data_IF_140924161676
#
_entry.id   IF_140924161676
#
_cell.length_a   1.000
_cell.length_b   1.000
_cell.length_c   1.000
_cell.angle_alpha   90.00
_cell.angle_beta   90.00
_cell.angle_gamma   90.00
#
_symmetry.space_group_name_H-M   'P 1'
#
loop_
_entity.id
_entity.type
_entity.pdbx_description
1 polymer ?
#
# COMPACT_ATOMS: atom_id res chain seq x y z
N UNK A 1 -85.45 -5.02 -30.49
CA UNK A 1 -86.19 -5.10 -29.05
C UNK A 1 -86.09 -6.74 -28.72
N UNK A 2 -85.74 -6.96 -27.73
CA UNK A 2 -85.59 -8.02 -26.77
C UNK A 2 -84.18 -7.98 -26.47
N UNK A 3 -83.75 -7.00 -25.42
CA UNK A 3 -84.03 -7.16 -23.89
C UNK A 3 -82.60 -8.09 -23.36
N UNK A 4 -81.63 -7.58 -22.83
CA UNK A 4 -80.27 -8.53 -22.01
C UNK A 4 -81.42 -9.00 -20.60
N UNK A 5 -81.78 -10.09 -20.33
CA UNK A 5 -81.41 -10.77 -19.29
C UNK A 5 -80.36 -10.89 -18.41
N UNK A 6 -80.60 -10.02 -17.47
CA UNK A 6 -79.26 -10.39 -16.50
C UNK A 6 -80.21 -11.60 -15.00
N UNK A 7 -79.37 -12.86 -15.50
CA UNK A 7 -79.61 -13.64 -14.44
C UNK A 7 -78.66 -13.24 -12.92
N UNK A 8 -78.97 -12.65 -11.89
CA UNK A 8 -78.41 -12.40 -11.29
C UNK A 8 -78.28 -13.99 -9.94
N UNK A 9 -77.87 -14.62 -9.78
CA UNK A 9 -77.55 -15.57 -8.65
C UNK A 9 -76.41 -14.95 -7.54
N UNK A 10 -77.17 -14.85 -6.52
CA UNK A 10 -76.82 -14.06 -4.92
C UNK A 10 -75.32 -14.63 -5.15
N UNK A 11 -74.32 -13.85 -5.05
CA UNK A 11 -73.16 -14.13 -4.70
C UNK A 11 -73.28 -13.70 -2.75
N UNK A 12 -72.79 -14.73 -2.56
CA UNK A 12 -73.31 -14.82 -0.96
C UNK A 12 -71.85 -14.06 -0.17
N UNK A 13 -72.43 -13.47 0.97
CA UNK A 13 -71.33 -12.67 1.87
C UNK A 13 -70.15 -13.48 2.31
N UNK A 14 -70.38 -14.83 2.00
CA UNK A 14 -68.88 -15.82 2.38
C UNK A 14 -68.35 -16.24 1.61
N UNK A 15 -68.25 -16.09 0.11
CA UNK A 15 -67.72 -15.63 -1.01
C UNK A 15 -66.84 -14.19 -1.12
N UNK A 16 -67.61 -13.05 -0.78
CA UNK A 16 -66.49 -11.85 -0.36
C UNK A 16 -66.02 -11.89 0.73
N UNK A 17 -65.91 -12.58 1.68
CA UNK A 17 -65.00 -13.09 2.81
C UNK A 17 -64.16 -13.82 2.65
N UNK A 18 -64.24 -14.89 2.08
CA UNK A 18 -63.15 -15.29 1.16
C UNK A 18 -62.63 -14.95 0.70
N UNK A 19 -62.81 -14.62 -0.61
CA UNK A 19 -61.61 -13.29 -1.42
C UNK A 19 -60.94 -12.53 -0.95
N UNK A 20 -61.62 -11.67 0.10
CA UNK A 20 -60.43 -10.57 0.94
C UNK A 20 -59.74 -11.48 2.17
N UNK A 21 -60.16 -13.17 2.76
CA UNK A 21 -59.25 -13.37 3.43
C UNK A 21 -57.85 -13.93 3.00
N UNK A 22 -57.92 -14.46 2.10
CA UNK A 22 -57.21 -15.72 1.34
C UNK A 22 -55.76 -14.68 0.94
N UNK A 23 -56.42 -13.75 0.57
CA UNK A 23 -54.95 -12.76 0.40
C UNK A 23 -54.24 -11.91 1.36
N UNK A 24 -55.14 -12.22 2.48
CA UNK A 24 -54.80 -11.24 3.73
C UNK A 24 -54.21 -12.34 4.66
N UNK A 25 -54.32 -13.78 4.77
CA UNK A 25 -53.62 -15.22 5.36
C UNK A 25 -52.58 -14.98 4.87
N UNK A 26 -52.31 -15.21 3.33
CA UNK A 26 -51.18 -15.07 2.76
C UNK A 26 -49.94 -14.29 3.30
N UNK A 27 -50.45 -12.90 2.87
CA UNK A 27 -49.17 -11.72 3.75
C UNK A 27 -49.11 -12.19 5.24
N UNK A 28 -50.14 -12.29 6.16
CA UNK A 28 -49.91 -12.47 7.46
C UNK A 28 -48.43 -13.91 7.72
N UNK A 29 -48.96 -14.90 6.86
CA UNK A 29 -47.52 -16.20 6.80
C UNK A 29 -46.31 -15.33 6.21
N UNK A 30 -46.33 -14.57 5.25
CA UNK A 30 -44.82 -14.80 4.80
C UNK A 30 -44.37 -13.53 5.73
N UNK A 31 -45.42 -12.08 6.41
CA UNK A 31 -44.75 -11.62 7.61
C UNK A 31 -44.10 -12.36 8.57
N UNK A 32 -44.97 -12.98 9.22
CA UNK A 32 -44.65 -14.13 10.17
C UNK A 32 -42.99 -14.94 10.29
N UNK A 33 -42.96 -15.69 8.37
CA UNK A 33 -41.63 -15.87 7.64
C UNK A 33 -40.95 -15.53 8.35
N UNK A 34 -40.69 -13.78 7.57
CA UNK A 34 -39.46 -13.04 7.75
C UNK A 34 -39.09 -12.66 9.00
N UNK A 35 -40.02 -12.19 10.11
CA UNK A 35 -40.22 -12.05 11.66
C UNK A 35 -39.02 -13.44 12.06
N UNK A 36 -39.86 -14.16 11.91
CA UNK A 36 -38.04 -15.82 11.87
C UNK A 36 -37.20 -15.86 11.73
N UNK A 37 -36.89 -15.28 10.08
CA UNK A 37 -35.69 -15.03 10.00
C UNK A 37 -35.21 -13.96 10.36
N UNK A 38 -35.28 -12.82 10.83
CA UNK A 38 -34.60 -11.84 11.06
C UNK A 38 -34.26 -12.00 12.72
N UNK A 39 -35.25 -12.70 13.46
CA UNK A 39 -34.83 -12.77 14.93
C UNK A 39 -34.59 -14.27 15.13
N UNK A 40 -33.08 -14.05 15.62
CA UNK A 40 -32.78 -15.81 16.18
C UNK A 40 -33.57 -16.33 17.13
N UNK A 41 -33.78 -15.56 18.43
CA UNK A 41 -34.50 -16.51 19.20
C UNK A 41 -35.72 -16.56 19.44
N UNK A 42 -36.18 -15.90 18.63
CA UNK A 42 -38.03 -16.67 18.17
C UNK A 42 -38.03 -17.58 17.38
N UNK A 43 -36.89 -18.47 16.54
CA UNK A 43 -36.27 -19.17 16.01
C UNK A 43 -36.43 -20.30 16.74
N UNK A 44 -35.26 -20.52 17.77
CA UNK A 44 -35.29 -21.24 18.89
C UNK A 44 -36.56 -21.80 19.06
N UNK A 45 -37.16 -20.71 19.73
CA UNK A 45 -38.48 -20.72 20.74
C UNK A 45 -39.04 -21.53 19.21
N UNK A 46 -39.20 -21.53 18.35
CA UNK A 46 -40.74 -21.98 17.42
C UNK A 46 -40.32 -23.63 17.31
N UNK A 47 -38.86 -23.62 17.38
CA UNK A 47 -38.40 -24.83 17.06
C UNK A 47 -38.74 -25.90 18.16
N UNK A 48 -38.59 -25.42 19.35
CA UNK A 48 -38.84 -26.06 20.51
C UNK A 48 -40.32 -26.36 21.18
N UNK A 49 -41.17 -25.17 20.72
CA UNK A 49 -42.65 -25.45 20.67
C UNK A 49 -43.42 -26.49 19.29
N UNK A 50 -42.19 -26.63 18.26
CA UNK A 50 -42.98 -27.90 17.19
C UNK A 50 -42.37 -28.94 17.86
N UNK A 51 -41.17 -29.26 18.34
CA UNK A 51 -40.81 -30.64 19.61
C UNK A 51 -42.23 -31.13 20.25
N UNK A 52 -43.33 -30.56 20.34
CA UNK A 52 -44.11 -31.08 21.13
C UNK A 52 -45.25 -31.40 20.17
N UNK A 53 -45.22 -31.11 19.42
CA UNK A 53 -45.89 -31.76 17.83
C UNK A 53 -45.78 -32.97 17.39
N UNK A 54 -46.05 -33.93 17.66
CA UNK A 54 -45.84 -35.51 17.21
C UNK A 54 -45.53 -35.86 16.05
N UNK A 55 -46.62 -35.10 14.87
CA UNK A 55 -46.10 -34.82 13.48
C UNK A 55 -45.40 -34.28 12.73
N UNK A 56 -44.90 -33.24 13.46
CA UNK A 56 -43.28 -32.11 13.38
C UNK A 56 -42.36 -32.88 13.75
N UNK A 57 -42.60 -32.91 15.22
CA UNK A 57 -41.42 -33.50 15.90
C UNK A 57 -40.77 -35.08 15.12
N UNK A 58 -41.25 -35.50 14.49
CA UNK A 58 -40.15 -36.68 13.60
C UNK A 58 -39.56 -36.06 12.27
N UNK A 59 -39.83 -35.02 11.88
CA UNK A 59 -39.09 -34.64 10.87
C UNK A 59 -38.17 -33.83 11.17
N UNK A 60 -37.99 -33.24 12.63
CA UNK A 60 -36.93 -32.80 13.10
C UNK A 60 -36.11 -33.58 13.91
N UNK A 61 -34.48 -33.07 13.34
CA UNK A 61 -33.49 -33.70 13.67
C UNK A 61 -33.96 -34.22 15.71
N UNK A 62 -33.83 -35.12 16.35
CA UNK A 62 -33.89 -35.35 17.68
C UNK A 62 -32.57 -35.56 18.15
N UNK A 63 -32.46 -34.61 19.43
CA UNK A 63 -31.09 -34.90 19.65
C UNK A 63 -30.39 -36.06 20.06
N UNK A 64 -29.10 -36.75 19.70
CA UNK A 64 -28.61 -37.75 20.03
C UNK A 64 -27.31 -37.34 21.23
N UNK A 65 -27.81 -37.97 22.01
CA UNK A 65 -26.71 -38.07 23.39
C UNK A 65 -25.09 -37.90 22.69
N UNK A 66 -24.79 -36.79 22.65
CA UNK A 66 -23.32 -37.15 22.36
C UNK A 66 -22.60 -37.89 21.49
N UNK A 67 -22.65 -37.12 20.07
CA UNK A 67 -22.12 -38.24 18.77
C UNK A 67 -20.29 -38.44 19.37
N UNK A 68 -20.55 -39.36 18.73
CA UNK A 68 -18.94 -40.07 18.49
C UNK A 68 -18.04 -39.26 17.18
N UNK A 69 -18.75 -38.36 16.90
CA UNK A 69 -18.13 -37.15 16.09
C UNK A 69 -17.33 -36.25 16.62
N UNK A 70 -17.14 -36.01 18.29
CA UNK A 70 -16.56 -35.05 18.41
C UNK A 70 -15.31 -35.57 18.64
N UNK A 71 -14.76 -36.52 18.58
CA UNK A 71 -13.13 -36.76 18.67
C UNK A 71 -13.02 -36.63 17.32
N UNK A 72 -13.49 -36.88 16.16
CA UNK A 72 -13.07 -36.36 14.59
C UNK A 72 -13.00 -35.02 14.48
N UNK A 73 -13.90 -33.87 14.76
CA UNK A 73 -13.62 -32.34 14.98
C UNK A 73 -12.76 -32.46 15.69
N UNK A 74 -12.21 -32.49 16.72
CA UNK A 74 -10.96 -32.07 17.58
C UNK A 74 -10.11 -32.56 16.70
N UNK A 75 -9.60 -33.44 15.99
CA UNK A 75 -8.39 -34.19 15.52
C UNK A 75 -8.06 -33.30 14.07
N UNK A 76 -9.28 -32.78 13.65
CA UNK A 76 -9.58 -31.96 12.84
C UNK A 76 -9.27 -30.61 12.61
N UNK A 77 -9.44 -30.46 14.11
CA UNK A 77 -9.23 -28.88 14.35
C UNK A 77 -7.66 -28.97 15.16
N UNK A 78 -7.07 -29.57 15.25
CA UNK A 78 -5.98 -30.02 16.03
C UNK A 78 -4.83 -30.06 14.64
N UNK A 79 -4.92 -31.09 13.47
CA UNK A 79 -4.49 -30.85 12.33
C UNK A 79 -4.83 -29.64 11.60
N UNK A 80 -5.91 -28.32 11.41
CA UNK A 80 -5.72 -26.93 11.42
C UNK A 80 -4.47 -26.56 11.82
N UNK A 81 -4.77 -26.26 13.20
CA UNK A 81 -4.07 -25.95 14.08
C UNK A 81 -2.71 -26.11 13.98
N UNK A 82 -1.95 -27.20 13.75
CA UNK A 82 -0.59 -27.61 13.44
C UNK A 82 -0.28 -27.19 12.02
N UNK A 83 -1.34 -26.92 11.00
CA UNK A 83 -0.92 -26.37 9.76
C UNK A 83 -0.92 -24.66 9.59
N UNK A 84 -1.69 -24.42 10.46
CA UNK A 84 -1.81 -22.70 10.47
C UNK A 84 -0.46 -22.32 11.12
N UNK A 85 0.03 -23.39 12.29
CA UNK A 85 1.50 -22.99 13.16
C UNK A 85 2.25 -23.32 12.26
N UNK A 86 2.83 -24.09 11.55
CA UNK A 86 3.70 -24.61 10.16
C UNK A 86 3.71 -23.41 9.07
N UNK A 87 2.38 -22.95 8.65
CA UNK A 87 2.06 -21.76 7.96
C UNK A 87 2.76 -20.36 8.38
N UNK A 88 2.46 -20.17 10.12
CA UNK A 88 3.05 -19.05 10.81
C UNK A 88 4.61 -18.89 10.37
N UNK A 89 5.55 -20.26 10.76
CA UNK A 89 6.71 -20.34 10.49
C UNK A 89 7.38 -20.33 9.61
N UNK A 90 6.83 -20.51 8.50
CA UNK A 90 7.10 -20.17 6.77
C UNK A 90 6.93 -19.18 6.52
N UNK A 91 5.41 -18.26 7.12
CA UNK A 91 5.62 -16.85 7.22
C UNK A 91 6.95 -15.85 7.64
N UNK A 92 7.70 -16.34 9.18
CA UNK A 92 8.24 -15.68 9.67
C UNK A 92 9.75 -16.37 9.22
N UNK A 93 9.98 -17.20 8.78
CA UNK A 93 10.63 -17.39 7.66
C UNK A 93 11.16 -16.63 6.75
N UNK A 94 10.24 -16.40 5.73
CA UNK A 94 10.48 -15.29 4.71
C UNK A 94 10.30 -13.66 4.86
N UNK A 95 9.94 -13.50 6.31
CA UNK A 95 9.89 -12.39 7.02
C UNK A 95 11.49 -11.89 7.06
N UNK A 96 12.18 -12.66 7.76
CA UNK A 96 13.80 -12.63 7.97
C UNK A 96 14.53 -12.76 6.62
N UNK A 97 14.31 -13.82 5.76
CA UNK A 97 15.41 -13.42 4.61
C UNK A 97 14.93 -12.30 3.82
N UNK A 98 13.42 -11.18 4.08
CA UNK A 98 13.67 -10.25 3.62
C UNK A 98 13.85 -9.29 4.20
N UNK A 99 13.98 -8.70 5.57
CA UNK A 99 14.63 -8.08 5.92
C UNK A 99 16.36 -8.17 5.98
N UNK A 100 16.91 -9.26 5.89
CA UNK A 100 18.41 -9.12 5.54
C UNK A 100 18.48 -9.01 4.11
N UNK A 101 17.71 -9.25 3.09
CA UNK A 101 17.70 -8.83 1.70
C UNK A 101 17.61 -7.08 2.05
N UNK A 102 16.65 -6.43 2.57
CA UNK A 102 16.30 -4.99 2.60
C UNK A 102 17.63 -4.20 3.80
N UNK A 103 18.22 -5.01 3.97
CA UNK A 103 19.97 -4.61 4.94
C UNK A 103 20.73 -4.02 4.22
N UNK A 104 21.03 -5.26 2.94
CA UNK A 104 21.91 -5.55 2.10
C UNK A 104 21.84 -4.20 1.22
N UNK A 105 20.69 -3.99 0.77
CA UNK A 105 19.78 -2.94 -0.08
C UNK A 105 20.15 -1.08 0.23
N UNK A 106 20.00 -1.60 1.66
CA UNK A 106 20.11 0.05 2.40
C UNK A 106 21.50 0.59 2.83
N UNK A 107 22.30 -0.51 2.85
CA UNK A 107 23.67 -0.44 2.53
C UNK A 107 24.22 -0.08 1.40
N UNK A 108 23.66 -0.08 0.46
CA UNK A 108 23.87 -0.21 -0.78
C UNK A 108 23.66 1.48 -1.14
N UNK A 109 21.93 1.84 -1.00
CA UNK A 109 21.49 3.00 -1.33
C UNK A 109 22.42 4.16 0.02
N UNK A 110 22.97 3.91 0.80
CA UNK A 110 23.72 4.67 1.81
C UNK A 110 24.94 4.85 1.06
N UNK A 111 26.25 3.81 0.46
CA UNK A 111 26.88 4.41 -0.41
C UNK A 111 27.08 5.16 -1.77
N UNK A 112 25.79 4.52 -2.37
CA UNK A 112 25.26 5.54 -3.41
C UNK A 112 25.04 7.47 -3.52
N UNK A 113 23.78 7.38 -2.23
CA UNK A 113 23.76 8.45 -1.97
C UNK A 113 25.69 9.57 -1.97
N UNK A 114 26.23 8.95 -0.78
CA UNK A 114 27.59 9.45 -0.62
C UNK A 114 28.24 9.58 -1.88
N UNK A 115 28.83 8.34 -2.98
CA UNK A 115 28.74 8.83 -4.27
C UNK A 115 28.21 10.30 -5.01
N UNK A 116 27.47 10.58 -4.89
CA UNK A 116 26.03 11.47 -5.70
C UNK A 116 26.27 12.81 -5.15
N UNK A 117 26.96 12.81 -3.66
CA UNK A 117 26.91 13.79 -2.74
C UNK A 117 28.46 14.58 -2.98
N UNK A 118 29.22 13.50 -3.47
CA UNK A 118 30.54 14.15 -3.94
C UNK A 118 30.32 13.97 -5.42
N UNK A 119 29.85 13.50 -6.61
CA UNK A 119 29.17 13.82 -7.82
C UNK A 119 29.07 15.43 -8.12
N UNK A 120 27.93 15.86 -7.12
CA UNK A 120 27.25 17.01 -7.30
C UNK A 120 28.46 18.22 -6.70
N UNK A 121 29.35 17.83 -5.38
CA UNK A 121 30.28 19.09 -5.03
C UNK A 121 31.31 19.31 -6.22
N UNK A 122 31.47 18.70 -7.11
CA UNK A 122 32.92 18.19 -7.91
C UNK A 122 32.10 18.89 -9.27
N UNK A 123 30.67 18.75 -9.47
CA UNK A 123 29.91 19.21 -11.02
C UNK A 123 29.93 20.91 -11.13
N UNK A 124 29.68 21.30 -9.22
CA UNK A 124 29.29 22.41 -9.46
C UNK A 124 30.47 23.68 -9.08
N UNK A 125 31.77 22.68 -9.75
CA UNK A 125 33.00 23.24 -10.56
C UNK A 125 33.25 23.26 -11.66
N UNK A 126 32.36 22.46 -12.48
CA UNK A 126 32.72 22.00 -13.86
C UNK A 126 31.20 22.12 -14.78
N UNK A 127 30.74 23.68 -14.60
CA UNK A 127 29.88 24.25 -15.10
C UNK A 127 30.52 24.08 -16.77
N UNK A 128 30.11 23.14 -17.36
CA UNK A 128 30.17 23.01 -19.25
C UNK A 128 29.23 24.11 -19.64
N UNK A 129 29.92 24.85 -20.45
CA UNK A 129 29.57 25.96 -20.92
C UNK A 129 27.95 25.64 -22.06
N UNK A 130 27.03 26.32 -22.42
CA UNK A 130 25.55 25.65 -22.47
C UNK A 130 26.09 25.28 -24.32
N UNK A 131 27.32 25.25 -24.45
CA UNK A 131 27.74 24.93 -26.13
C UNK A 131 28.51 23.81 -26.10
N UNK A 132 28.99 23.24 -24.76
CA UNK A 132 29.57 21.60 -24.32
C UNK A 132 28.79 21.06 -24.26
N UNK A 133 27.41 21.47 -23.30
CA UNK A 133 26.34 20.71 -23.44
C UNK A 133 25.83 19.97 -24.46
N UNK A 134 25.50 21.44 -25.51
CA UNK A 134 24.80 21.06 -26.77
C UNK A 134 25.78 19.81 -27.74
N UNK A 135 26.90 20.00 -27.35
CA UNK A 135 27.71 18.99 -28.31
C UNK A 135 27.59 18.04 -27.82
N UNK A 136 27.37 17.41 -26.46
CA UNK A 136 27.22 16.22 -25.78
C UNK A 136 26.00 15.87 -26.21
N UNK A 137 25.02 16.33 -26.31
CA UNK A 137 23.46 16.25 -26.69
C UNK A 137 23.83 15.30 -28.42
N UNK A 138 24.27 16.17 -29.03
CA UNK A 138 24.61 16.00 -30.36
C UNK A 138 24.92 14.51 -30.77
N UNK A 139 26.36 14.67 -29.68
CA UNK A 139 27.03 13.23 -29.81
C UNK A 139 26.05 12.09 -29.39
N UNK A 140 25.79 11.94 -27.97
CA UNK A 140 24.85 10.90 -27.86
C UNK A 140 23.71 10.58 -29.05
N UNK A 141 23.25 11.60 -29.61
CA UNK A 141 21.92 11.45 -30.70
C UNK A 141 22.46 10.63 -31.79
N UNK A 142 23.88 11.21 -32.20
CA UNK A 142 24.67 10.38 -33.31
C UNK A 142 24.66 8.89 -32.34
N UNK A 143 25.14 8.86 -31.44
CA UNK A 143 25.41 7.26 -31.19
C UNK A 143 24.07 6.36 -30.77
N UNK A 144 22.61 6.91 -30.38
CA UNK A 144 21.74 5.92 -30.56
C UNK A 144 20.77 6.10 -31.93
N UNK A 145 21.45 7.19 -32.93
CA UNK A 145 21.01 7.02 -34.19
C UNK A 145 21.58 5.80 -35.25
N UNK A 146 23.18 5.82 -34.53
CA UNK A 146 23.49 4.46 -35.34
C UNK A 146 23.00 2.84 -34.90
N UNK A 147 22.74 3.11 -33.53
CA UNK A 147 22.20 1.52 -32.94
C UNK A 147 20.47 1.22 -33.93
N UNK A 148 20.65 -0.12 -33.69
CA UNK A 148 19.19 -0.42 -34.45
C UNK A 148 17.72 0.23 -33.82
N UNK A 149 17.36 0.55 -34.12
CA UNK A 149 15.73 1.67 -33.66
C UNK A 149 15.11 0.50 -32.27
N UNK A 150 14.67 -0.63 -32.70
CA UNK A 150 14.82 -1.44 -31.70
C UNK A 150 15.72 -1.75 -30.23
N UNK A 151 16.83 -1.59 -30.30
CA UNK A 151 17.80 -1.43 -29.23
C UNK A 151 17.89 -0.30 -28.39
N UNK A 152 17.88 1.15 -29.47
CA UNK A 152 17.60 2.46 -29.02
C UNK A 152 16.15 2.67 -28.04
N UNK A 153 14.79 2.43 -28.90
CA UNK A 153 13.85 2.66 -27.96
C UNK A 153 13.53 2.19 -26.44
N UNK A 154 13.75 1.15 -26.62
CA UNK A 154 13.54 0.48 -24.61
C UNK A 154 14.76 1.43 -23.65
N UNK A 155 16.02 2.00 -24.41
CA UNK A 155 16.87 2.61 -23.40
C UNK A 155 16.31 4.07 -23.46
N UNK A 156 15.66 4.83 -24.53
CA UNK A 156 15.30 6.03 -24.23
C UNK A 156 13.99 6.24 -23.52
N UNK A 157 13.07 4.87 -23.36
CA UNK A 157 12.19 5.09 -23.17
C UNK A 157 12.27 4.99 -21.24
N UNK A 158 13.48 4.26 -21.15
CA UNK A 158 13.57 4.19 -19.34
C UNK A 158 14.30 5.77 -18.84
N UNK A 159 14.84 6.34 -19.77
CA UNK A 159 14.73 7.69 -19.47
C UNK A 159 14.09 8.53 -19.09
N UNK A 160 14.29 9.86 -18.52
CA UNK A 160 13.01 10.70 -18.52
C UNK A 160 12.49 11.19 -19.56
N UNK A 161 11.41 11.77 -19.65
CA UNK A 161 10.46 12.51 -21.15
C UNK A 161 11.40 13.19 -21.41
N UNK A 162 12.14 14.29 -20.65
CA UNK A 162 12.65 15.83 -21.06
C UNK A 162 14.21 15.09 -21.89
N UNK A 163 14.63 14.38 -20.97
CA UNK A 163 16.32 13.91 -21.79
C UNK A 163 15.94 13.05 -23.07
N UNK A 164 15.07 12.52 -22.79
CA UNK A 164 14.88 11.79 -24.43
C UNK A 164 14.03 12.88 -25.37
N UNK A 165 13.64 13.63 -25.13
CA UNK A 165 12.93 14.66 -26.07
C UNK A 165 14.50 15.46 -26.65
N UNK A 166 15.77 15.92 -25.99
CA UNK A 166 16.52 16.14 -26.27
C UNK A 166 17.27 15.70 -27.00
N UNK A 167 17.62 14.23 -26.62
CA UNK A 167 18.24 13.35 -27.74
C UNK A 167 17.83 12.89 -28.96
N UNK A 168 16.39 12.62 -28.84
CA UNK A 168 15.45 13.04 -29.84
C UNK A 168 15.38 13.58 -31.01
N UNK A 169 15.19 14.80 -30.37
CA UNK A 169 15.30 16.00 -31.07
C UNK A 169 16.17 17.03 -31.53
N UNK A 170 17.46 15.95 -31.29
CA UNK A 170 18.98 16.55 -31.87
C UNK A 170 19.43 15.31 -33.23
N UNK A 171 18.27 14.31 -33.16
CA UNK A 171 18.67 13.04 -34.47
C UNK A 171 18.19 13.46 -35.61
N UNK A 172 18.38 12.94 -36.95
CA UNK A 172 17.60 13.04 -37.85
C UNK A 172 16.21 12.88 -38.39
N UNK A 173 15.30 13.10 -38.91
CA UNK A 173 13.83 13.11 -38.57
C UNK A 173 13.76 11.09 -39.06
N UNK A 174 14.88 10.44 -39.64
CA UNK A 174 14.59 9.56 -40.46
C UNK A 174 15.18 8.58 -38.66
N UNK A 175 16.08 8.41 -38.21
CA UNK A 175 16.30 7.88 -37.28
C UNK A 175 15.41 8.31 -36.36
N UNK A 176 14.64 9.37 -35.85
CA UNK A 176 13.97 9.69 -34.88
C UNK A 176 12.80 8.86 -35.03
N UNK A 177 11.93 9.08 -35.76
CA UNK A 177 10.81 8.25 -36.87
C UNK A 177 10.72 6.86 -36.64
N UNK A 178 12.25 6.18 -36.83
CA UNK A 178 12.47 4.83 -36.86
C UNK A 178 12.50 4.64 -35.38
N UNK A 179 12.99 5.38 -34.21
CA UNK A 179 12.85 5.01 -32.87
C UNK A 179 12.02 5.22 -32.25
N UNK A 180 11.07 5.93 -32.53
CA UNK A 180 9.41 6.33 -32.05
C UNK A 180 8.51 5.45 -32.78
N UNK A 181 8.82 4.90 -33.94
CA UNK A 181 7.95 3.81 -33.95
C UNK A 181 8.21 2.59 -33.35
N UNK A 182 9.08 2.01 -32.87
CA UNK A 182 9.25 1.07 -31.71
C UNK A 182 9.60 1.12 -30.64
N UNK A 183 8.94 2.60 -29.99
CA UNK A 183 8.68 2.66 -28.50
C UNK A 183 7.19 2.24 -28.09
N UNK A 184 6.69 2.18 -26.77
CA UNK A 184 5.45 2.16 -26.27
C UNK A 184 4.81 3.20 -26.90
N UNK A 185 3.27 2.81 -27.08
CA UNK A 185 2.57 4.04 -28.18
C UNK A 185 2.24 4.69 -27.20
N UNK A 186 2.38 4.56 -25.65
CA UNK A 186 2.00 5.81 -24.99
C UNK A 186 3.31 6.74 -24.75
N UNK A 187 4.10 6.11 -24.37
CA UNK A 187 5.47 6.79 -24.34
C UNK A 187 5.92 7.71 -25.83
N UNK A 188 5.61 7.16 -27.03
CA UNK A 188 6.03 7.99 -28.04
C UNK A 188 4.85 9.09 -28.18
N UNK A 189 3.54 9.06 -28.32
CA UNK A 189 2.62 10.09 -28.53
C UNK A 189 3.22 11.02 -27.06
N UNK A 190 3.45 10.88 -25.96
CA UNK A 190 3.88 12.13 -25.09
C UNK A 190 4.89 12.72 -25.74
N UNK A 191 5.75 12.18 -26.11
CA UNK A 191 7.44 12.12 -26.69
C UNK A 191 6.74 13.12 -27.63
N UNK A 192 6.46 12.69 -28.87
CA UNK A 192 5.95 13.65 -29.60
C UNK A 192 5.05 14.97 -29.39
N UNK A 193 3.98 14.86 -28.59
CA UNK A 193 3.20 15.99 -28.63
C UNK A 193 4.48 16.58 -27.61
N UNK A 194 5.19 16.59 -27.32
CA UNK A 194 6.11 17.49 -26.40
C UNK A 194 7.26 18.41 -27.14
N UNK A 195 7.71 17.72 -28.38
CA UNK A 195 8.36 17.78 -29.54
C UNK A 195 7.95 19.15 -30.33
N UNK A 196 6.77 19.04 -30.61
CA UNK A 196 5.63 19.49 -31.10
C UNK A 196 5.41 21.69 -30.25
N UNK A 197 5.82 21.05 -29.32
CA UNK A 197 5.40 21.82 -28.01
C UNK A 197 6.99 23.25 -28.11
N UNK A 198 7.50 23.87 -29.37
CA UNK A 198 8.80 24.48 -29.23
C UNK A 198 9.30 25.67 -28.27
N UNK A 199 9.70 25.18 -26.86
CA UNK A 199 10.56 25.66 -26.17
C UNK A 199 11.94 26.06 -26.34
N UNK A 200 12.47 27.00 -25.88
CA UNK A 200 13.68 27.32 -25.94
C UNK A 200 14.64 26.20 -25.73
N UNK A 201 15.42 26.00 -26.39
CA UNK A 201 16.55 24.61 -26.27
C UNK A 201 17.17 25.26 -24.76
N UNK A 202 17.44 25.67 -24.08
CA UNK A 202 18.16 26.43 -22.88
C UNK A 202 16.64 25.96 -21.72
N UNK A 203 15.76 26.58 -22.54
CA UNK A 203 14.59 26.00 -20.97
C UNK A 203 14.37 24.03 -21.29
N UNK A 204 14.36 23.82 -22.56
CA UNK A 204 14.48 21.94 -21.97
C UNK A 204 15.76 21.65 -21.62
N UNK A 205 16.79 22.18 -21.34
CA UNK A 205 18.20 21.74 -20.88
C UNK A 205 17.83 22.11 -19.80
N UNK A 206 17.18 22.85 -18.90
CA UNK A 206 17.53 23.26 -17.76
C UNK A 206 16.22 22.27 -17.33
N UNK A 207 14.77 21.78 -18.06
CA UNK A 207 13.53 20.93 -17.54
C UNK A 207 14.05 19.51 -17.38
N UNK A 208 15.05 19.48 -18.16
CA UNK A 208 15.61 17.63 -18.56
C UNK A 208 16.11 17.95 -17.10
N UNK A 209 17.33 18.72 -16.91
CA UNK A 209 18.48 18.05 -15.45
C UNK A 209 17.44 18.51 -14.43
N UNK A 210 16.44 18.89 -14.27
CA UNK A 210 15.65 19.01 -13.06
C UNK A 210 14.78 18.03 -12.97
N UNK A 211 14.59 17.62 -14.03
CA UNK A 211 13.51 16.20 -13.86
C UNK A 211 14.51 15.02 -13.36
N UNK A 212 15.36 15.00 -14.23
CA UNK A 212 16.53 13.69 -13.86
C UNK A 212 16.69 13.86 -12.20
N UNK A 213 17.50 15.10 -11.40
CA UNK A 213 17.22 15.26 -10.27
C UNK A 213 16.28 14.70 -9.21
N UNK A 214 14.67 15.21 -9.95
CA UNK A 214 13.03 14.73 -9.63
C UNK A 214 13.66 13.11 -9.51
N UNK A 215 14.11 12.06 -10.45
CA UNK A 215 13.93 10.94 -11.32
C UNK A 215 14.54 10.26 -10.15
N UNK A 216 16.17 10.85 -9.88
CA UNK A 216 17.13 10.07 -9.10
C UNK A 216 16.42 10.99 -7.43
N UNK A 217 15.75 11.80 -7.27
CA UNK A 217 14.61 11.77 -5.81
C UNK A 217 13.68 10.76 -5.56
N UNK A 218 12.72 10.43 -6.49
CA UNK A 218 11.81 9.98 -6.49
C UNK A 218 11.81 8.25 -6.36
N UNK A 219 13.03 7.75 -6.99
CA UNK A 219 13.83 6.75 -7.20
C UNK A 219 14.13 6.48 -5.55
N UNK A 220 14.19 7.19 -4.72
CA UNK A 220 14.80 7.03 -3.42
C UNK A 220 13.27 7.12 -2.49
N UNK A 221 12.24 7.55 -3.07
CA UNK A 221 11.01 7.71 -1.97
C UNK A 221 10.09 6.63 -2.34
N UNK A 222 10.01 5.97 -3.13
CA UNK A 222 8.58 4.60 -3.36
C UNK A 222 9.31 3.16 -2.91
N UNK A 223 10.31 3.43 -1.85
CA UNK A 223 10.67 2.67 -0.37
C UNK A 223 9.98 2.74 0.71
N UNK A 224 8.90 4.00 0.61
CA UNK A 224 8.61 4.18 2.09
C UNK A 224 7.42 3.59 2.32
N UNK A 225 7.21 2.33 2.83
CA UNK A 225 6.07 1.57 3.59
C UNK A 225 6.39 1.42 5.23
N UNK A 226 7.17 2.45 5.64
CA UNK A 226 7.69 2.09 6.84
C UNK A 226 7.63 3.47 7.53
N UNK A 227 6.97 3.21 9.07
CA UNK A 227 7.29 4.65 9.86
C UNK A 227 7.98 5.66 9.87
N UNK A 228 7.09 7.05 9.00
CA UNK A 228 7.63 8.34 8.92
C UNK A 228 8.45 8.75 10.14
N UNK A 229 9.17 9.78 9.92
CA UNK A 229 9.77 10.50 11.15
C UNK A 229 8.91 11.19 12.03
N UNK A 230 7.71 11.84 11.89
CA UNK A 230 6.68 12.22 12.02
C UNK A 230 5.77 11.24 13.63
N UNK A 231 5.69 9.96 13.18
CA UNK A 231 5.22 8.75 13.50
C UNK A 231 5.90 8.30 15.06
N UNK A 232 7.32 8.70 14.54
CA UNK A 232 8.38 8.48 15.70
C UNK A 232 8.72 8.73 16.73
N UNK A 233 8.28 10.31 16.36
CA UNK A 233 8.43 11.83 17.36
C UNK A 233 7.19 11.82 18.50
N UNK A 234 6.00 11.24 17.65
CA UNK A 234 4.49 10.76 18.24
C UNK A 234 4.82 9.95 19.36
N UNK A 235 5.64 8.55 19.07
CA UNK A 235 5.53 7.74 20.17
C UNK A 235 6.47 8.17 21.22
N UNK A 236 7.73 8.58 20.82
CA UNK A 236 8.26 9.08 22.15
C UNK A 236 8.16 10.12 22.81
N UNK A 237 7.05 10.93 22.43
CA UNK A 237 6.69 12.09 22.90
C UNK A 237 5.73 11.59 23.78
N UNK A 238 5.35 10.45 23.83
CA UNK A 238 3.72 10.21 24.27
C UNK A 238 4.38 8.88 25.02
N UNK A 239 5.52 8.55 25.45
CA UNK A 239 6.39 8.02 26.01
C UNK A 239 6.79 8.08 27.56
N UNK A 240 6.89 7.67 28.73
CA UNK A 240 7.56 8.00 29.94
C UNK A 240 8.95 7.92 29.82
N UNK A 241 9.57 8.91 30.11
CA UNK A 241 11.04 9.07 30.00
C UNK A 241 11.65 7.83 30.76
N UNK A 242 11.40 7.03 31.68
CA UNK A 242 11.77 6.27 32.33
C UNK A 242 12.01 4.75 31.87
N UNK A 243 11.13 4.86 31.19
CA UNK A 243 10.66 3.36 30.30
C UNK A 243 11.62 3.42 29.19
N UNK A 244 11.58 4.83 28.70
CA UNK A 244 11.77 5.27 27.38
C UNK A 244 13.67 5.30 27.16
N UNK A 245 14.50 5.71 28.43
CA UNK A 245 15.61 5.66 28.57
C UNK A 245 16.00 4.22 28.54
N UNK A 246 16.65 3.53 29.04
CA UNK A 246 16.72 2.42 28.97
C UNK A 246 15.90 1.41 27.44
N UNK A 247 15.36 1.90 26.91
CA UNK A 247 15.05 1.60 25.43
C UNK A 247 16.09 2.29 24.31
N UNK A 248 15.97 3.69 24.55
CA UNK A 248 17.35 4.50 23.94
C UNK A 248 18.68 3.98 24.22
N UNK A 249 18.89 3.77 25.81
CA UNK A 249 20.43 3.28 25.96
C UNK A 249 20.71 2.22 25.29
N UNK A 250 20.14 0.64 25.18
CA UNK A 250 19.72 -0.21 24.50
C UNK A 250 19.80 0.32 22.57
N UNK A 251 19.39 0.96 22.71
CA UNK A 251 18.78 1.26 20.99
C UNK A 251 20.31 2.49 20.98
N UNK A 252 21.11 2.39 21.77
CA UNK A 252 21.89 3.61 21.07
C UNK A 252 23.37 3.06 21.36
N UNK A 253 23.79 1.49 21.51
CA UNK A 253 24.35 0.89 21.63
C UNK A 253 24.23 -0.13 20.36
N UNK A 254 22.91 -0.23 19.50
CA UNK A 254 22.77 -0.86 18.74
C UNK A 254 23.09 0.00 17.12
N UNK A 255 22.88 1.32 17.47
CA UNK A 255 22.39 2.15 16.58
C UNK A 255 22.29 3.73 17.06
N UNK A 256 23.58 4.70 17.59
CA UNK A 256 23.27 6.25 18.01
C UNK A 256 22.94 6.93 16.69
N UNK A 257 23.32 6.89 15.99
CA UNK A 257 22.47 7.42 14.90
C UNK A 257 20.52 7.24 14.68
N UNK A 258 20.09 6.73 15.12
CA UNK A 258 18.58 6.36 15.05
C UNK A 258 18.18 7.05 16.43
N UNK A 259 18.84 6.52 17.95
CA UNK A 259 18.75 7.43 19.01
C UNK A 259 18.92 8.74 18.81
N UNK A 260 19.70 9.39 18.22
CA UNK A 260 20.22 10.68 17.72
C UNK A 260 19.06 11.68 16.98
N UNK A 261 18.42 10.56 16.20
CA UNK A 261 17.02 11.37 15.21
C UNK A 261 16.29 11.25 15.96
N UNK A 262 15.53 10.71 16.64
CA UNK A 262 15.05 10.42 17.57
C UNK A 262 14.67 11.62 18.48
N UNK A 263 16.31 11.68 19.59
CA UNK A 263 16.49 12.77 20.15
C UNK A 263 16.50 14.59 19.65
N UNK A 264 16.79 14.33 18.47
CA UNK A 264 16.94 15.55 18.20
C UNK A 264 15.15 15.87 17.45
N UNK A 265 14.33 15.02 17.23
CA UNK A 265 12.93 15.17 16.21
C UNK A 265 12.20 15.67 17.80
N UNK A 266 12.46 15.19 18.85
CA UNK A 266 11.67 15.17 20.07
C UNK A 266 11.52 16.77 20.75
N UNK A 267 10.47 17.26 21.45
CA UNK A 267 10.51 18.54 22.13
C UNK A 267 11.43 18.94 23.10
N UNK A 268 12.07 19.68 23.23
CA UNK A 268 13.22 19.70 24.45
C UNK A 268 13.01 19.43 25.56
N UNK A 269 11.66 19.25 26.22
CA UNK A 269 11.23 18.74 27.14
C UNK A 269 11.34 17.49 27.40
N UNK A 270 10.94 16.89 26.60
CA UNK A 270 10.76 15.62 26.57
C UNK A 270 12.38 14.76 25.95
N UNK A 271 12.85 15.34 25.15
CA UNK A 271 14.60 15.84 25.19
C UNK A 271 15.40 15.35 26.71
N UNK A 272 15.14 16.34 27.72
CA UNK A 272 15.80 16.58 28.51
C UNK A 272 15.35 15.74 29.57
N UNK A 273 14.29 15.12 29.77
CA UNK A 273 14.00 14.37 30.96
C UNK A 273 14.41 12.77 30.20
N UNK A 274 13.95 12.90 28.81
CA UNK A 274 14.96 11.43 28.60
C UNK A 274 16.31 11.30 28.54
N UNK A 275 17.17 12.54 28.30
CA UNK A 275 18.45 12.25 28.78
C UNK A 275 18.97 12.46 30.37
N UNK A 276 18.16 12.69 31.10
CA UNK A 276 18.44 12.55 32.59
C UNK A 276 18.15 11.49 32.80
N UNK A 277 17.07 10.77 32.21
CA UNK A 277 16.74 9.58 33.09
C UNK A 277 18.00 8.09 32.33
N UNK A 278 18.33 8.66 31.07
CA UNK A 278 19.53 7.87 30.55
C UNK A 278 20.77 8.07 31.38
N UNK A 279 20.99 9.11 31.82
CA UNK A 279 22.13 9.53 32.51
C UNK A 279 22.16 8.93 33.97
N UNK A 280 20.89 8.48 34.60
CA UNK A 280 20.94 7.78 35.91
C UNK A 280 21.42 6.07 35.47
N UNK A 281 21.65 5.83 34.50
CA UNK A 281 22.01 4.71 34.13
C UNK A 281 23.01 4.06 33.19
N UNK A 282 23.31 4.70 32.55
CA UNK A 282 24.85 5.16 31.56
C UNK A 282 25.31 6.72 31.39
N UNK A 283 25.84 7.74 32.70
CA UNK A 283 26.57 8.87 32.31
C UNK A 283 27.49 9.20 30.83
N UNK A 284 28.66 8.06 30.82
CA UNK A 284 29.06 7.74 30.16
C UNK A 284 28.64 8.02 28.50
N UNK A 285 27.85 7.00 28.51
CA UNK A 285 26.92 6.59 26.70
C UNK A 285 26.14 8.17 26.52
N UNK A 286 25.19 8.41 27.78
CA UNK A 286 24.35 9.09 27.68
C UNK A 286 25.44 10.65 27.35
N UNK A 287 26.47 11.28 27.94
CA UNK A 287 27.18 12.48 27.65
C UNK A 287 27.89 12.53 26.40
N UNK A 288 28.09 10.97 25.75
CA UNK A 288 28.32 11.20 24.49
C UNK A 288 27.84 11.15 23.07
N UNK A 289 26.25 10.62 23.74
CA UNK A 289 24.98 11.10 22.90
C UNK A 289 24.74 12.40 22.56
N UNK A 290 24.72 13.27 24.09
CA UNK A 290 24.53 14.68 23.63
C UNK A 290 25.45 15.79 23.37
N UNK A 291 26.99 15.23 23.48
CA UNK A 291 27.88 15.53 22.57
C UNK A 291 27.46 15.49 20.48
N UNK A 292 27.45 14.75 20.51
CA UNK A 292 27.29 14.58 19.25
C UNK A 292 26.02 15.16 18.71
N UNK A 293 24.71 15.21 19.64
CA UNK A 293 23.86 15.71 19.34
C UNK A 293 24.04 17.43 19.08
N UNK A 294 25.18 17.94 19.85
CA UNK A 294 25.47 19.17 19.93
C UNK A 294 26.34 19.84 18.69
N UNK A 295 26.94 18.46 18.23
CA UNK A 295 28.08 18.90 17.00
C UNK A 295 27.40 18.45 15.50
N UNK A 296 26.16 18.27 15.51
CA UNK A 296 25.42 18.16 14.14
C UNK A 296 25.76 17.00 13.06
N UNK A 297 26.64 16.01 13.71
CA UNK A 297 27.35 15.26 12.54
C UNK A 297 26.71 14.21 13.35
#
# INVERSE_FOLDING_TARGET
MAKEEMEKQGYSGIERMLFFVTPLLFTVVLVMVLFVVFNPSLRERLIDAGRGVPVVGALLPGDASEPEGSAVLKEQDDKRLASLQAELSAAKAKLEAADSEKSGLEAQVKSLQEQIDGLIKTSDAEKLSAEQYQGKIAELAGMFASMTASKAAPILENMTLEESILVLGSMDSRAQGAILAKMDPKRAAQTAARMKDSEPVKDQQIAALQSRLRLEATSTETASAILNQEQLTKTFESMNAAQAAPLLLQMADMSASKVLRILSSVSDATRSSLVAEMSKTDKKMTSQLVSKLMAGK
#
